data_IF_016424803410
#
_entry.id   IF_016424803410
#
_cell.length_a   1.000
_cell.length_b   1.000
_cell.length_c   1.000
_cell.angle_alpha   90.00
_cell.angle_beta   90.00
_cell.angle_gamma   90.00
#
_symmetry.space_group_name_H-M   'P 1'
#
loop_
_entity.id
_entity.type
_entity.pdbx_description
1 polymer ?
#
# COMPACT_ATOMS: atom_id res chain seq x y z
N UNK A 1 -25.36 26.52 -10.74
CA UNK A 1 -25.35 25.19 -8.91
C UNK A 1 -26.85 24.99 -9.20
N UNK A 2 -26.62 23.50 -9.83
CA UNK A 2 -27.91 22.55 -9.42
C UNK A 2 -28.14 22.41 -8.08
N UNK A 3 -29.16 22.55 -7.42
CA UNK A 3 -29.19 22.76 -5.75
C UNK A 3 -28.73 21.31 -5.27
N UNK A 4 -28.04 20.87 -4.99
CA UNK A 4 -28.20 19.84 -4.02
C UNK A 4 -29.25 19.29 -3.95
N UNK A 5 -29.76 17.69 -4.29
CA UNK A 5 -31.00 17.16 -3.76
C UNK A 5 -30.29 15.92 -3.11
N UNK A 6 -30.99 16.58 -1.95
CA UNK A 6 -30.83 16.06 -0.47
C UNK A 6 -31.75 14.61 -0.16
N UNK A 7 -32.56 14.01 -1.35
CA UNK A 7 -33.45 12.74 -1.29
C UNK A 7 -32.60 11.74 -1.84
N UNK A 8 -31.40 12.31 -2.56
CA UNK A 8 -30.47 10.94 -2.72
C UNK A 8 -29.33 10.85 -2.13
N UNK A 9 -29.64 10.84 -0.60
CA UNK A 9 -28.63 10.63 0.49
C UNK A 9 -29.22 10.13 1.48
N UNK A 10 -28.37 9.02 1.85
CA UNK A 10 -28.87 9.07 3.42
C UNK A 10 -28.39 9.73 4.62
N UNK A 11 -29.31 9.25 5.49
CA UNK A 11 -28.86 10.51 7.02
C UNK A 11 -27.29 11.18 7.12
N UNK A 12 -26.10 9.62 7.62
CA UNK A 12 -24.96 9.56 7.55
C UNK A 12 -24.13 10.69 6.37
N UNK A 13 -24.85 10.21 5.03
CA UNK A 13 -24.28 11.05 4.09
C UNK A 13 -24.82 12.60 4.35
N UNK A 14 -25.75 13.01 4.66
CA UNK A 14 -26.56 13.96 4.79
C UNK A 14 -25.36 14.83 5.41
N UNK A 15 -25.57 13.99 6.79
CA UNK A 15 -24.23 14.58 7.98
C UNK A 15 -23.10 15.19 7.82
N UNK A 16 -22.43 14.25 6.71
CA UNK A 16 -21.20 14.34 6.52
C UNK A 16 -21.24 15.81 5.05
N UNK A 17 -22.07 16.03 4.26
CA UNK A 17 -22.60 17.51 3.91
C UNK A 17 -22.92 18.54 4.56
N UNK A 18 -23.47 18.43 5.46
CA UNK A 18 -23.94 19.42 6.15
C UNK A 18 -22.99 19.74 7.37
N UNK A 19 -21.38 18.82 7.95
CA UNK A 19 -20.76 19.30 8.67
C UNK A 19 -20.00 19.67 7.23
N UNK A 20 -19.37 19.53 6.68
CA UNK A 20 -18.54 20.63 5.51
C UNK A 20 -19.13 22.01 4.81
N UNK A 21 -20.80 21.74 4.73
CA UNK A 21 -21.79 23.31 5.20
C UNK A 21 -21.21 24.23 5.98
N UNK A 22 -20.99 23.19 7.46
CA UNK A 22 -20.69 24.22 8.15
C UNK A 22 -19.51 24.95 8.56
N UNK A 23 -18.44 24.00 8.11
CA UNK A 23 -17.22 24.16 8.02
C UNK A 23 -16.23 25.31 6.85
N UNK A 24 -17.96 25.26 5.87
CA UNK A 24 -17.07 26.37 4.74
C UNK A 24 -16.67 25.47 3.58
N UNK A 25 -16.85 24.33 3.47
CA UNK A 25 -15.87 23.69 2.50
C UNK A 25 -16.55 23.33 1.31
N UNK A 26 -16.16 23.14 0.03
CA UNK A 26 -16.87 23.23 -1.22
C UNK A 26 -16.90 21.70 -1.34
N UNK A 27 -18.31 21.46 -0.38
CA UNK A 27 -19.49 19.70 -0.35
C UNK A 27 -19.68 19.70 -2.24
N UNK A 28 -19.09 20.10 -3.29
CA UNK A 28 -19.40 19.27 -4.82
C UNK A 28 -18.11 18.31 -4.78
N UNK A 29 -17.74 18.65 -3.78
CA UNK A 29 -16.03 17.60 -4.29
C UNK A 29 -16.50 16.13 -3.60
N UNK A 30 -17.72 16.19 -2.65
CA UNK A 30 -17.67 14.50 -2.10
C UNK A 30 -19.70 14.65 -2.06
N UNK A 31 -20.26 15.63 -2.22
CA UNK A 31 -21.69 15.44 -2.31
C UNK A 31 -21.98 14.58 -3.51
N UNK A 32 -21.84 13.29 -3.40
CA UNK A 32 -22.05 12.54 -4.63
C UNK A 32 -22.70 10.92 -3.91
N UNK A 33 -24.27 10.76 -4.08
CA UNK A 33 -24.46 9.55 -3.83
C UNK A 33 -24.39 8.11 -4.36
N UNK A 34 -23.18 8.07 -5.01
CA UNK A 34 -22.26 7.08 -5.41
C UNK A 34 -21.18 6.62 -3.83
N UNK A 35 -21.03 7.47 -3.22
CA UNK A 35 -20.03 7.42 -2.20
C UNK A 35 -21.07 6.60 -0.71
N UNK A 36 -20.43 6.22 -0.30
CA UNK A 36 -20.82 5.99 1.55
C UNK A 36 -20.15 7.04 2.22
N UNK A 37 -20.86 7.25 3.71
CA UNK A 37 -20.34 8.22 4.58
C UNK A 37 -18.74 8.18 4.70
N UNK A 38 -18.41 7.22 4.49
CA UNK A 38 -17.03 7.17 4.94
C UNK A 38 -16.19 7.43 3.68
N UNK A 39 -16.19 7.34 2.59
CA UNK A 39 -15.82 7.71 1.31
C UNK A 39 -15.72 9.65 1.82
N UNK A 40 -17.07 10.17 2.09
CA UNK A 40 -17.75 11.14 1.83
C UNK A 40 -16.95 11.64 3.02
N UNK A 41 -16.75 11.61 4.26
CA UNK A 41 -16.01 11.15 5.35
C UNK A 41 -14.29 11.41 4.93
N UNK A 42 -13.31 10.63 4.36
CA UNK A 42 -12.38 10.96 4.00
C UNK A 42 -11.98 11.92 3.41
N UNK A 43 -12.91 11.88 1.76
CA UNK A 43 -12.76 13.39 1.33
C UNK A 43 -13.26 14.80 2.18
N UNK A 44 -14.16 15.05 3.28
CA UNK A 44 -14.14 15.98 3.63
C UNK A 44 -12.91 16.07 4.63
N UNK A 45 -12.54 14.56 5.20
CA UNK A 45 -10.99 15.56 6.17
C UNK A 45 -9.87 16.05 5.28
N UNK A 46 -9.70 15.45 3.91
CA UNK A 46 -9.03 15.99 3.12
C UNK A 46 -9.23 17.73 2.56
N UNK A 47 -10.35 18.27 2.79
CA UNK A 47 -10.57 19.59 2.68
C UNK A 47 -10.03 20.38 4.01
N UNK A 48 -10.76 19.79 4.31
CA UNK A 48 -10.12 20.52 6.25
C UNK A 48 -8.57 20.67 6.15
N UNK A 49 -8.19 19.66 6.07
CA UNK A 49 -6.12 19.37 5.80
C UNK A 49 -5.64 20.00 4.51
N UNK A 50 -6.87 20.59 3.56
CA UNK A 50 -6.21 21.56 2.25
C UNK A 50 -5.48 20.68 1.62
N UNK A 51 -5.42 19.22 1.19
CA UNK A 51 -4.80 18.33 0.18
C UNK A 51 -5.59 18.30 -0.50
N UNK A 52 -5.18 17.90 -2.00
CA UNK A 52 -5.63 17.47 -3.08
C UNK A 52 -6.94 16.34 -3.57
N UNK A 53 -8.10 16.48 -3.01
CA UNK A 53 -9.10 15.35 -2.96
C UNK A 53 -9.22 15.29 -4.23
N UNK A 54 -8.93 16.00 -5.29
CA UNK A 54 -9.20 15.19 -6.81
C UNK A 54 -8.76 13.59 -7.27
N UNK A 55 -7.92 13.55 -6.54
CA UNK A 55 -6.85 12.74 -6.69
C UNK A 55 -7.39 11.34 -6.22
N UNK A 56 -8.08 11.43 -5.22
CA UNK A 56 -8.82 9.95 -4.46
C UNK A 56 -10.54 10.07 -4.22
N UNK A 57 -11.06 11.53 -4.33
CA UNK A 57 -12.84 11.26 -4.60
C UNK A 57 -12.95 10.97 -5.57
N UNK A 58 -13.08 9.61 -6.05
CA UNK A 58 -13.27 9.07 -6.96
C UNK A 58 -14.56 7.33 -6.37
N UNK A 59 -15.20 7.51 -6.91
CA UNK A 59 -16.24 6.10 -7.09
C UNK A 59 -15.27 4.92 -6.81
N UNK A 60 -14.26 4.18 -7.31
CA UNK A 60 -13.42 3.26 -7.52
C UNK A 60 -12.34 2.95 -6.39
N UNK A 61 -11.98 4.63 -5.58
CA UNK A 61 -11.76 3.75 -4.47
C UNK A 61 -12.76 3.59 -3.21
N UNK A 62 -12.03 2.49 -2.34
CA UNK A 62 -13.19 2.58 -0.74
C UNK A 62 -12.38 3.48 -0.05
N UNK A 63 -13.22 3.78 1.54
CA UNK A 63 -12.50 4.44 2.09
C UNK A 63 -11.51 4.63 2.66
N UNK A 64 -10.94 3.18 3.14
CA UNK A 64 -10.07 2.81 3.45
C UNK A 64 -8.43 3.03 2.63
N UNK A 65 -8.97 3.20 1.28
CA UNK A 65 -7.92 3.04 0.26
C UNK A 65 -7.84 4.65 0.53
N UNK A 66 -8.94 5.34 0.15
CA UNK A 66 -9.45 6.92 0.43
C UNK A 66 -8.18 7.89 1.44
N UNK A 67 -8.66 6.90 2.65
CA UNK A 67 -7.55 7.46 3.74
C UNK A 67 -6.28 6.95 3.58
N UNK A 68 -5.79 6.50 3.05
CA UNK A 68 -4.16 5.87 2.83
C UNK A 68 -3.89 6.98 1.68
N UNK A 69 -4.60 7.68 0.56
CA UNK A 69 -3.95 8.40 -0.13
C UNK A 69 -4.13 9.87 0.99
N UNK A 70 -5.17 10.08 1.11
CA UNK A 70 -5.48 11.39 2.25
C UNK A 70 -4.19 11.79 3.43
N UNK A 71 -4.11 10.65 4.21
CA UNK A 71 -2.54 10.46 4.85
C UNK A 71 -1.35 10.53 4.21
N UNK A 72 -1.02 10.16 2.95
CA UNK A 72 0.36 10.26 2.15
C UNK A 72 0.37 12.01 1.96
N UNK A 73 -0.94 12.30 1.14
CA UNK A 73 -0.68 13.71 0.67
C UNK A 73 -0.78 14.81 2.22
N UNK A 74 -1.22 14.34 3.39
CA UNK A 74 -0.73 15.23 4.34
C UNK A 74 0.57 14.90 5.02
N UNK A 75 1.10 14.06 4.87
CA UNK A 75 2.70 13.43 5.39
C UNK A 75 3.63 14.26 3.74
N UNK A 76 3.07 14.86 2.71
CA UNK A 76 3.56 14.95 1.49
C UNK A 76 4.44 14.23 0.89
N UNK A 77 3.76 12.78 0.96
CA UNK A 77 4.60 12.02 0.18
C UNK A 77 3.52 12.33 -1.34
N UNK A 78 4.47 11.66 -2.39
CA UNK A 78 3.94 11.44 -3.83
C UNK A 78 3.12 10.50 -3.85
N UNK A 79 1.68 10.85 -3.62
CA UNK A 79 0.81 9.41 -3.71
C UNK A 79 0.27 9.22 -5.38
N UNK A 80 0.69 9.47 -6.12
CA UNK A 80 0.79 8.70 -7.68
C UNK A 80 1.39 8.32 -7.93
N UNK A 81 2.12 7.03 -7.11
CA UNK A 81 2.73 5.97 -7.02
C UNK A 81 2.15 4.36 -6.68
N UNK A 82 0.62 5.76 -5.95
CA UNK A 82 0.04 4.23 -5.01
C UNK A 82 -1.27 4.85 -4.94
N UNK A 83 -1.92 5.86 -5.79
CA UNK A 83 -3.64 6.67 -6.12
C UNK A 83 -3.49 5.45 -6.90
N UNK A 84 -3.62 4.07 -7.02
CA UNK A 84 -4.15 3.08 -8.39
C UNK A 84 -5.86 2.19 -7.33
N UNK A 85 -6.35 2.09 -7.86
CA UNK A 85 -7.62 1.15 -7.55
C UNK A 85 -7.24 -0.07 -7.43
N UNK A 86 -6.61 -0.27 -8.59
CA UNK A 86 -5.96 -1.79 -8.61
C UNK A 86 -4.76 -2.16 -7.54
N UNK A 87 -4.82 -1.84 -6.50
CA UNK A 87 -4.28 -1.83 -4.76
C UNK A 87 -5.23 -1.49 -3.98
N UNK A 88 -5.41 -3.07 -3.12
CA UNK A 88 -5.56 -3.21 -1.83
C UNK A 88 -5.32 -1.95 -0.66
N UNK A 89 -6.45 -1.27 0.31
CA UNK A 89 -5.54 -0.87 0.72
C UNK A 89 -4.21 -1.30 1.55
N UNK A 90 -4.24 -2.19 2.00
CA UNK A 90 -3.17 -3.23 2.72
C UNK A 90 -1.53 -3.03 1.80
N UNK A 91 -2.01 -3.16 0.74
CA UNK A 91 -0.99 -2.63 -0.47
C UNK A 91 -0.39 -0.77 -0.62
N UNK A 92 -1.34 -0.25 -0.51
CA UNK A 92 -0.99 1.05 -0.36
C UNK A 92 -0.35 1.78 0.98
N UNK A 93 -0.52 0.82 2.23
CA UNK A 93 -0.28 1.14 3.35
C UNK A 93 1.51 0.25 3.26
N UNK A 94 1.47 -0.72 2.63
CA UNK A 94 3.11 -1.11 2.18
C UNK A 94 4.22 -0.03 1.56
N UNK A 95 3.31 1.20 0.38
CA UNK A 95 3.87 2.16 -0.39
C UNK A 95 4.44 2.74 0.08
N UNK A 96 2.83 3.49 1.16
CA UNK A 96 3.02 4.28 1.96
C UNK A 96 4.47 4.71 3.29
N UNK A 97 4.36 3.76 3.82
CA UNK A 97 5.23 2.84 4.65
C UNK A 97 7.18 2.58 4.16
N UNK A 98 6.92 2.67 2.84
CA UNK A 98 7.96 2.50 2.20
C UNK A 98 8.47 4.04 1.83
N UNK A 99 7.56 5.07 1.20
CA UNK A 99 8.13 6.09 1.23
C UNK A 99 8.62 7.02 2.41
N UNK A 100 8.00 6.64 3.29
CA UNK A 100 7.87 7.34 5.20
C UNK A 100 9.65 6.93 5.25
N UNK A 101 9.58 5.46 5.01
CA UNK A 101 11.19 5.10 5.27
C UNK A 101 12.41 5.49 4.04
N UNK A 102 11.98 6.35 3.22
CA UNK A 102 12.82 7.11 2.14
C UNK A 102 13.34 5.62 1.15
N UNK A 103 12.52 4.59 0.78
CA UNK A 103 13.10 3.34 0.13
C UNK A 103 12.76 3.39 -1.25
N UNK A 104 12.84 2.69 -2.66
CA UNK A 104 12.79 2.64 -3.62
C UNK A 104 11.55 1.47 -3.92
N UNK A 105 10.43 2.42 -3.50
CA UNK A 105 8.84 1.59 -3.83
C UNK A 105 8.84 1.10 -4.89
N UNK A 106 9.77 1.45 -6.47
CA UNK A 106 9.61 0.78 -7.90
C UNK A 106 9.75 -0.49 -7.88
N UNK A 107 10.51 -1.21 -6.86
CA UNK A 107 10.42 -2.79 -6.87
C UNK A 107 9.17 -3.04 -6.63
N UNK A 108 8.07 -3.13 -5.60
CA UNK A 108 6.95 -3.64 -5.58
C UNK A 108 6.20 -2.87 -5.60
N UNK A 109 5.73 -1.79 -5.64
CA UNK A 109 4.57 -0.41 -5.59
C UNK A 109 4.16 -1.17 -7.32
N UNK A 110 3.53 -2.07 -7.34
CA UNK A 110 3.00 -3.29 -8.79
C UNK A 110 1.67 -4.47 -8.23
N UNK A 111 0.87 -4.25 -8.70
CA UNK A 111 -0.17 -4.62 -8.45
C UNK A 111 -0.43 -5.81 -8.32
N UNK A 112 0.85 -6.79 -9.36
CA UNK A 112 0.55 -8.26 -9.39
C UNK A 112 1.58 -8.31 -8.00
N UNK A 113 2.33 -7.94 -7.17
CA UNK A 113 2.10 -8.22 -5.56
C UNK A 113 1.48 -8.06 -4.45
N UNK A 114 1.07 -9.27 -3.97
CA UNK A 114 0.43 -9.41 -2.59
C UNK A 114 0.85 -8.18 -1.47
N UNK A 115 0.30 -8.00 -0.29
CA UNK A 115 0.71 -6.85 0.50
C UNK A 115 1.24 -7.88 1.57
N UNK A 116 1.65 -9.04 1.29
CA UNK A 116 2.98 -10.05 2.11
C UNK A 116 4.01 -9.99 1.39
N UNK A 117 4.06 -9.86 -0.21
CA UNK A 117 4.93 -9.98 -1.07
C UNK A 117 5.45 -8.52 -0.38
N UNK A 118 4.76 -7.28 -0.51
CA UNK A 118 5.45 -6.20 -0.47
C UNK A 118 6.12 -5.85 0.68
N UNK A 119 5.52 -6.41 1.93
CA UNK A 119 6.02 -6.35 2.80
C UNK A 119 7.43 -7.19 2.92
N UNK A 120 7.93 -7.73 2.64
CA UNK A 120 9.19 -8.29 2.62
C UNK A 120 9.97 -8.25 1.03
N UNK A 121 9.38 -7.27 0.39
CA UNK A 121 10.14 -6.70 -0.16
C UNK A 121 10.59 -5.22 0.18
N UNK A 122 9.93 -4.55 0.73
CA UNK A 122 9.76 -3.03 1.90
C UNK A 122 11.12 -3.55 2.49
N UNK A 123 10.69 -4.43 3.86
CA UNK A 123 11.80 -4.82 4.72
C UNK A 123 13.23 -5.10 4.80
N UNK A 124 13.16 -5.96 3.03
CA UNK A 124 14.69 -6.12 2.70
C UNK A 124 14.64 -4.94 2.11
N UNK A 125 14.83 -3.71 1.51
CA UNK A 125 15.21 -2.44 1.13
C UNK A 125 15.72 -1.97 2.31
N UNK A 126 14.80 -1.85 3.23
CA UNK A 126 14.95 -1.45 4.91
C UNK A 126 16.40 -1.70 5.38
N UNK A 127 16.49 -3.12 5.40
CA UNK A 127 17.62 -3.51 5.91
C UNK A 127 19.06 -3.83 4.96
N UNK A 128 18.91 -2.98 3.55
CA UNK A 128 19.97 -2.48 2.61
C UNK A 128 19.87 -4.08 1.71
N UNK A 129 19.49 -5.39 1.89
CA UNK A 129 19.55 -6.09 0.76
C UNK A 129 19.30 -6.34 -0.61
N UNK A 130 19.90 -7.02 -1.13
CA UNK A 130 19.79 -6.90 -2.67
C UNK A 130 18.13 -7.86 -3.18
N UNK A 131 17.34 -6.73 -3.24
CA UNK A 131 15.86 -7.24 -3.37
C UNK A 131 15.51 -7.98 -4.99
N UNK A 132 16.64 -7.98 -5.63
CA UNK A 132 16.39 -8.33 -7.07
C UNK A 132 16.48 -9.63 -7.24
N UNK A 133 17.12 -10.37 -6.20
CA UNK A 133 16.72 -12.26 -5.96
C UNK A 133 15.65 -12.28 -5.81
N UNK A 134 14.55 -12.04 -5.11
CA UNK A 134 13.09 -12.35 -4.72
C UNK A 134 12.08 -11.74 -5.07
N UNK A 135 12.09 -10.13 -5.42
CA UNK A 135 11.39 -9.27 -6.14
C UNK A 135 10.75 -9.72 -7.56
N UNK A 136 10.03 -10.62 -7.64
CA UNK A 136 9.18 -10.92 -8.49
C UNK A 136 8.21 -11.81 -8.07
N UNK A 137 7.39 -11.81 -9.02
CA UNK A 137 5.79 -12.06 -8.44
C UNK A 137 5.72 -13.43 -8.33
N UNK A 138 6.77 -14.65 -9.31
CA UNK A 138 6.20 -15.88 -9.42
C UNK A 138 6.88 -16.53 -7.81
N UNK A 139 7.46 -15.52 -7.24
CA UNK A 139 7.65 -16.16 -5.92
C UNK A 139 6.39 -15.84 -4.89
N UNK A 140 6.13 -17.03 -3.88
CA UNK A 140 5.27 -16.54 -2.76
C UNK A 140 5.87 -15.85 -1.83
N UNK A 141 5.31 -15.06 -0.69
CA UNK A 141 5.61 -14.40 -0.13
C UNK A 141 6.37 -15.85 0.83
N UNK A 142 6.44 -16.84 1.24
CA UNK A 142 7.07 -17.85 2.10
C UNK A 142 7.99 -18.32 1.11
N UNK A 143 8.79 -17.94 0.60
CA UNK A 143 9.30 -18.14 -0.60
C UNK A 143 10.66 -16.78 -0.64
N UNK A 144 9.97 -15.92 -0.65
CA UNK A 144 10.62 -14.39 -0.67
C UNK A 144 11.53 -14.27 0.85
N UNK A 145 10.55 -14.91 2.09
CA UNK A 145 11.00 -15.15 2.83
C UNK A 145 12.60 -15.48 3.65
N UNK A 146 12.12 -16.76 2.80
CA UNK A 146 13.61 -17.79 3.03
C UNK A 146 14.66 -17.11 2.15
N UNK A 147 14.41 -16.47 1.05
CA UNK A 147 15.53 -15.92 0.23
C UNK A 147 16.21 -14.48 1.28
N UNK A 148 15.39 -13.68 1.08
CA UNK A 148 15.76 -13.21 2.66
C UNK A 148 16.38 -13.42 3.75
N UNK A 149 16.16 -13.97 4.46
CA UNK A 149 16.86 -14.29 5.73
C UNK A 149 18.32 -14.77 5.29
N UNK A 150 18.15 -15.63 4.11
CA UNK A 150 19.92 -15.70 3.50
C UNK A 150 20.36 -14.98 2.76
N UNK A 151 20.21 -13.81 2.50
CA UNK A 151 20.70 -12.43 2.58
C UNK A 151 21.35 -12.04 3.42
N UNK A 152 20.15 -11.36 4.84
CA UNK A 152 20.77 -11.41 5.80
C UNK A 152 21.76 -12.18 6.87
N UNK A 153 21.85 -13.49 6.56
CA UNK A 153 23.41 -14.73 6.59
C UNK A 153 24.14 -14.44 5.97
N UNK A 154 24.32 -13.25 4.77
CA UNK A 154 25.40 -13.42 3.92
C UNK A 154 25.48 -14.73 3.35
N UNK A 155 24.29 -15.48 2.96
CA UNK A 155 24.52 -16.94 2.43
C UNK A 155 24.81 -16.54 0.43
N UNK A 156 24.79 -17.07 -0.45
CA UNK A 156 24.67 -17.50 -1.98
C UNK A 156 23.63 -17.81 -2.02
N UNK A 157 22.28 -17.17 -1.85
CA UNK A 157 20.97 -17.32 -2.40
C UNK A 157 20.62 -17.57 -3.34
N UNK A 158 21.32 -17.62 -4.72
CA UNK A 158 21.39 -18.25 -6.03
C UNK A 158 21.81 -19.98 -6.41
N UNK A 159 22.02 -20.15 -5.05
CA UNK A 159 21.83 -21.71 -4.75
C UNK A 159 20.35 -22.23 -4.97
N UNK A 160 19.39 -21.48 -4.62
CA UNK A 160 18.46 -21.67 -4.30
C UNK A 160 16.84 -20.41 -4.48
N UNK A 161 17.30 -19.72 -4.42
CA UNK A 161 16.04 -18.71 -5.12
C UNK A 161 15.81 -18.86 -6.13
N UNK A 162 14.67 -19.94 -6.48
CA UNK A 162 14.47 -20.51 -7.69
C UNK A 162 12.90 -20.79 -7.49
N UNK A 163 12.34 -20.28 -8.16
CA UNK A 163 10.72 -20.32 -8.22
C UNK A 163 10.15 -21.74 -7.99
N UNK A 164 11.08 -22.67 -8.72
CA UNK A 164 10.56 -24.30 -8.92
C UNK A 164 10.41 -24.99 -7.46
N UNK A 165 11.38 -24.06 -6.38
CA UNK A 165 11.52 -24.65 -4.95
C UNK A 165 10.36 -24.24 -4.14
N UNK A 166 9.80 -25.17 -3.96
CA UNK A 166 8.73 -24.80 -2.62
C UNK A 166 9.58 -24.13 -1.70
N UNK A 167 8.57 -23.19 -0.28
CA UNK A 167 9.47 -22.59 0.75
C UNK A 167 10.36 -23.77 1.79
N UNK A 168 9.58 -24.83 1.58
CA UNK A 168 10.18 -26.38 2.41
C UNK A 168 11.58 -27.14 1.99
N UNK A 169 11.70 -26.40 0.69
CA UNK A 169 12.97 -27.10 -0.60
C UNK A 169 14.31 -26.07 0.11
N UNK A 170 13.37 -24.91 -0.28
CA UNK A 170 14.36 -23.65 0.35
C UNK A 170 14.75 -23.28 1.56
N UNK A 171 14.35 -23.77 2.95
CA UNK A 171 14.66 -23.39 3.66
C UNK A 171 15.52 -25.09 4.31
N UNK A 172 15.33 -25.90 4.05
CA UNK A 172 16.44 -26.99 3.83
C UNK A 172 17.62 -26.74 3.46
N UNK A 173 17.75 -26.00 1.98
CA UNK A 173 19.21 -25.52 1.47
C UNK A 173 19.87 -24.62 2.42
N UNK A 174 18.82 -23.79 2.43
CA UNK A 174 19.39 -22.62 3.37
C UNK A 174 20.13 -22.70 4.86
N UNK A 175 19.74 -23.99 5.71
CA UNK A 175 19.93 -24.41 6.76
C UNK A 175 20.69 -25.20 6.30
N UNK A 176 21.06 -25.59 5.34
CA UNK A 176 22.16 -26.49 4.97
C UNK A 176 23.65 -25.61 4.85
N UNK A 177 23.70 -24.38 3.97
CA UNK A 177 24.70 -23.21 3.83
C UNK A 177 24.93 -22.66 5.03
N UNK A 178 23.71 -22.33 6.06
CA UNK A 178 24.11 -22.01 7.14
C UNK A 178 25.46 -22.84 8.26
N UNK A 179 24.78 -23.66 8.37
CA UNK A 179 25.67 -24.61 8.73
C UNK A 179 27.40 -24.91 8.30
N UNK A 180 27.24 -25.14 7.09
CA UNK A 180 28.25 -24.80 6.26
C UNK A 180 29.51 -23.75 6.81
N UNK A 181 28.97 -22.73 6.76
CA UNK A 181 29.30 -21.01 7.24
C UNK A 181 29.50 -20.79 8.77
N UNK A 182 29.08 -21.27 9.24
CA UNK A 182 29.23 -21.60 11.58
C UNK A 182 30.45 -22.18 11.23
N UNK A 183 31.00 -22.97 9.93
CA UNK A 183 32.74 -24.57 10.28
C UNK A 183 33.50 -23.89 9.63
N UNK A 184 33.14 -22.45 8.88
CA UNK A 184 34.34 -22.30 8.12
C UNK A 184 35.16 -20.91 8.46
#
# INVERSE_FOLDING_TARGET
MDKLDFSLFNNAQKEQIELGLEDGLDVSMYANPKFDDWQMYEVRLGLESRVDVSLYAKPEFDDWQMRKIRLGLEDGLDVSLYANPEFGGWQMEQIWLGLENCVDVSWYAKPEFDDWQMEIIREGLEDGLDVSWYAKSEFGYEQMDEIRFGLEKGLDVSVYAKPEFDRWQMQEIRLGLETVLERG
#
